data_IF_416667976361
#
_entry.id   IF_416667976361
#
_cell.length_a   1.000
_cell.length_b   1.000
_cell.length_c   1.000
_cell.angle_alpha   90.00
_cell.angle_beta   90.00
_cell.angle_gamma   90.00
#
_symmetry.space_group_name_H-M   'P 1'
#
loop_
_entity.id
_entity.type
_entity.pdbx_description
1 polymer ?
#
# COMPACT_ATOMS: atom_id res chain seq x y z
N UNK A 1 -5.80 -11.00 9.45
CA UNK A 1 -5.36 -11.51 7.83
C UNK A 1 -3.51 -11.19 8.01
N UNK A 2 -3.05 -11.36 7.01
CA UNK A 2 -1.99 -11.12 6.27
C UNK A 2 -1.78 -10.30 5.64
N UNK A 3 -0.86 -8.92 5.55
CA UNK A 3 -0.75 -8.68 4.65
C UNK A 3 0.96 -8.47 4.03
N UNK A 4 1.54 -7.83 3.01
CA UNK A 4 2.99 -8.81 2.52
C UNK A 4 3.39 -6.93 2.32
N UNK A 5 4.82 -7.08 2.65
CA UNK A 5 5.76 -6.31 1.60
C UNK A 5 6.70 -7.02 1.51
N UNK A 6 6.73 -7.15 0.03
CA UNK A 6 7.33 -7.75 -1.07
C UNK A 6 7.35 -8.80 -0.47
N UNK A 7 7.95 -9.73 -0.02
CA UNK A 7 8.63 -11.67 0.43
C UNK A 7 8.13 -11.49 1.98
N UNK A 8 7.79 -10.61 2.89
CA UNK A 8 7.95 -10.13 4.57
C UNK A 8 6.16 -10.19 4.34
N UNK A 9 5.76 -10.69 5.34
CA UNK A 9 4.73 -11.16 6.21
C UNK A 9 4.17 -10.69 7.56
N UNK A 10 2.95 -9.37 7.29
CA UNK A 10 2.68 -9.03 8.74
C UNK A 10 1.08 -9.19 8.78
N UNK A 11 1.13 -9.70 9.88
CA UNK A 11 -0.55 -9.88 10.89
C UNK A 11 -0.85 -8.29 10.58
N UNK A 12 -2.25 -8.57 10.38
CA UNK A 12 -3.40 -7.12 10.26
C UNK A 12 -4.47 -7.75 10.86
N UNK A 13 -4.91 -6.88 11.88
CA UNK A 13 -6.33 -6.89 12.03
C UNK A 13 -7.33 -5.38 11.15
N UNK A 14 -7.84 -6.71 10.31
CA UNK A 14 -9.29 -5.52 9.85
C UNK A 14 -9.95 -5.21 10.14
N UNK A 15 -9.87 -3.87 10.14
CA UNK A 15 -11.67 -2.97 10.71
C UNK A 15 -12.97 -3.41 9.62
N UNK A 16 -12.19 -3.05 7.93
CA UNK A 16 -13.19 -2.95 6.97
C UNK A 16 -12.63 -3.43 6.04
N UNK A 17 -13.23 -4.41 5.13
CA UNK A 17 -12.56 -4.94 4.01
C UNK A 17 -13.88 -4.52 3.17
N UNK A 18 -13.34 -4.57 1.61
CA UNK A 18 -14.59 -4.79 0.22
C UNK A 18 -13.74 -4.76 -0.53
N UNK A 19 -14.47 -5.24 -1.70
CA UNK A 19 -13.66 -5.12 -3.26
C UNK A 19 -13.02 -3.66 -3.94
N UNK A 20 -13.03 -2.96 -2.67
CA UNK A 20 -12.55 -1.51 -3.16
C UNK A 20 -10.93 -1.08 -2.62
N UNK A 21 -11.10 -2.02 -0.90
CA UNK A 21 -10.20 -1.21 -0.04
C UNK A 21 -10.31 -2.25 1.39
N UNK A 22 -9.10 -2.16 1.84
CA UNK A 22 -8.84 -3.00 3.34
C UNK A 22 -8.38 -1.69 4.12
N UNK A 23 -9.00 -1.47 5.13
CA UNK A 23 -8.29 -0.79 6.53
C UNK A 23 -8.37 -1.91 7.58
N UNK A 24 -7.68 -1.16 8.62
CA UNK A 24 -7.39 -1.74 10.16
C UNK A 24 -5.72 -1.56 10.55
N UNK A 25 -5.52 -2.33 10.83
CA UNK A 25 -4.01 -2.27 11.77
C UNK A 25 -3.31 -3.39 11.90
N UNK A 26 -1.81 -3.06 11.24
CA UNK A 26 -1.03 -3.86 11.90
C UNK A 26 -0.94 -4.29 13.34
N UNK A 27 -0.45 -5.40 14.01
CA UNK A 27 -0.03 -5.74 14.78
C UNK A 27 1.03 -4.77 15.55
N UNK A 28 0.46 -4.39 16.91
CA UNK A 28 1.19 -3.58 17.69
C UNK A 28 2.71 -4.23 18.18
N UNK A 29 3.79 -4.02 17.72
CA UNK A 29 5.04 -4.38 18.31
C UNK A 29 5.82 -3.41 17.95
N UNK A 30 6.80 -2.85 19.25
CA UNK A 30 8.28 -2.36 18.64
C UNK A 30 8.73 -2.59 17.23
N UNK A 31 8.94 -4.44 17.71
CA UNK A 31 9.65 -4.90 16.30
C UNK A 31 9.17 -5.28 15.15
N UNK A 32 7.87 -4.86 14.59
CA UNK A 32 6.93 -4.68 13.50
C UNK A 32 7.16 -3.51 12.80
N UNK A 33 7.16 -2.26 14.51
CA UNK A 33 6.91 -0.89 13.41
C UNK A 33 8.62 -1.02 13.20
N UNK A 34 9.51 -1.35 13.52
CA UNK A 34 10.96 -1.21 12.85
C UNK A 34 11.26 -1.86 12.36
N UNK A 35 10.66 -2.88 11.54
CA UNK A 35 10.49 -3.66 10.33
C UNK A 35 10.33 -3.38 9.18
N UNK A 36 8.91 -2.78 9.43
CA UNK A 36 8.07 -1.72 8.60
C UNK A 36 8.68 -0.99 7.74
N UNK A 37 9.16 0.02 9.14
CA UNK A 37 9.77 1.44 8.91
C UNK A 37 11.24 1.34 8.03
N UNK A 38 12.13 -0.18 8.53
CA UNK A 38 13.32 -0.07 8.07
C UNK A 38 12.92 -0.64 6.21
N UNK A 39 12.32 -1.46 5.71
CA UNK A 39 11.54 -1.71 4.72
C UNK A 39 11.34 -0.74 3.51
N UNK A 40 10.28 0.12 4.21
CA UNK A 40 10.14 1.04 3.69
C UNK A 40 11.20 2.22 3.17
N UNK A 41 12.19 2.42 4.36
CA UNK A 41 13.18 3.46 4.27
C UNK A 41 14.57 2.41 2.94
N UNK A 42 14.09 1.02 2.59
CA UNK A 42 14.67 0.48 2.24
C UNK A 42 14.11 0.33 0.43
N UNK A 43 12.93 1.28 -0.02
CA UNK A 43 12.41 1.57 -1.03
C UNK A 43 13.12 1.98 -2.00
N UNK A 44 13.48 2.41 -2.80
CA UNK A 44 13.59 3.91 -4.09
C UNK A 44 12.48 4.55 -3.71
N UNK A 45 13.25 5.75 -3.34
CA UNK A 45 12.22 7.11 -3.18
C UNK A 45 10.66 6.86 -4.50
N UNK A 46 11.39 6.81 -5.05
CA UNK A 46 10.18 7.02 -6.46
C UNK A 46 9.94 5.70 -7.05
N UNK A 47 9.60 4.58 -6.40
CA UNK A 47 9.13 3.02 -7.17
C UNK A 47 8.03 3.49 -8.06
N UNK A 48 7.06 4.61 -7.71
CA UNK A 48 5.79 4.87 -8.26
C UNK A 48 5.56 6.07 -9.57
N UNK A 49 7.09 6.29 -9.50
CA UNK A 49 7.27 7.14 -10.79
C UNK A 49 7.80 6.48 -11.94
N UNK A 50 7.41 7.26 -12.83
CA UNK A 50 8.49 6.95 -14.52
C UNK A 50 9.28 7.40 -14.91
N UNK A 51 9.94 7.24 -16.03
CA UNK A 51 11.27 8.00 -16.08
C UNK A 51 10.95 9.38 -16.64
N UNK A 52 10.11 10.11 -16.45
CA UNK A 52 10.05 11.57 -16.59
C UNK A 52 9.55 11.89 -15.13
N UNK A 53 9.42 11.12 -14.09
CA UNK A 53 9.08 12.09 -12.85
C UNK A 53 7.42 11.86 -12.65
N UNK A 54 7.07 11.24 -13.59
CA UNK A 54 5.14 11.01 -13.95
C UNK A 54 4.68 9.86 -12.94
N UNK A 55 4.04 9.73 -12.29
CA UNK A 55 3.36 8.85 -11.44
C UNK A 55 2.99 7.61 -12.52
N UNK A 56 3.34 6.63 -12.27
CA UNK A 56 3.03 4.73 -13.40
C UNK A 56 1.37 5.45 -13.26
N UNK A 57 0.95 5.07 -14.36
CA UNK A 57 -0.66 4.54 -14.79
C UNK A 57 -0.80 3.13 -14.01
N UNK A 58 -2.34 3.03 -13.82
CA UNK A 58 -2.34 2.81 -12.63
C UNK A 58 -2.53 1.38 -12.93
N UNK A 59 -1.97 0.39 -13.53
CA UNK A 59 -1.75 -1.03 -13.85
C UNK A 59 -0.60 -1.18 -13.74
N UNK A 60 0.54 -0.11 -13.88
CA UNK A 60 1.97 0.02 -13.20
C UNK A 60 2.23 0.19 -12.17
N UNK A 61 1.71 0.65 -11.38
CA UNK A 61 1.48 1.47 -9.86
C UNK A 61 1.31 0.04 -8.79
N UNK A 62 0.28 -0.46 -9.44
CA UNK A 62 -0.01 -1.55 -8.83
C UNK A 62 1.13 -2.75 -8.86
N UNK A 63 1.43 -3.04 -10.17
CA UNK A 63 2.49 -4.14 -10.51
C UNK A 63 4.04 -3.70 -9.72
N UNK A 64 3.73 -2.79 -9.44
CA UNK A 64 5.25 -2.08 -8.66
C UNK A 64 5.14 -2.22 -7.34
N UNK A 65 3.55 -2.26 -6.55
CA UNK A 65 3.48 -1.66 -5.14
C UNK A 65 4.31 -2.70 -4.48
N UNK A 66 4.93 -2.47 -3.54
CA UNK A 66 5.36 -3.55 -2.57
C UNK A 66 4.44 -4.14 -1.68
N UNK A 67 3.19 -3.87 -1.76
CA UNK A 67 2.00 -4.29 -0.88
C UNK A 67 1.16 -4.97 -1.36
N UNK A 68 0.87 -5.82 -0.86
CA UNK A 68 -0.07 -7.22 -1.25
C UNK A 68 -0.70 -8.06 -0.45
N UNK A 69 -1.57 -8.93 -0.74
CA UNK A 69 -2.63 -9.19 0.15
C UNK A 69 -2.86 -11.21 -0.62
N UNK A 70 -2.85 -12.11 -0.01
CA UNK A 70 -3.21 -13.71 -0.48
C UNK A 70 -4.32 -13.78 -0.35
N UNK A 71 -4.70 -13.73 -1.90
CA UNK A 71 -6.46 -13.92 -2.18
C UNK A 71 -6.78 -15.05 -2.87
N UNK A 72 -7.81 -16.53 -2.62
CA UNK A 72 -8.29 -17.37 -3.04
C UNK A 72 -7.23 -17.18 -4.62
N UNK A 73 -7.49 -16.66 -5.58
CA UNK A 73 -7.16 -16.74 -6.90
C UNK A 73 -5.58 -16.13 -7.16
N UNK A 74 -4.96 -15.76 -6.06
CA UNK A 74 -3.50 -15.40 -5.95
C UNK A 74 -3.25 -14.09 -5.31
N UNK A 75 -1.86 -13.65 -5.55
CA UNK A 75 -1.77 -12.35 -5.32
C UNK A 75 -2.34 -11.13 -5.50
N UNK A 76 -3.02 -10.25 -4.17
CA UNK A 76 -3.73 -9.43 -5.31
C UNK A 76 -2.74 -7.72 -4.12
N UNK A 77 -2.20 -6.67 -5.07
CA UNK A 77 -1.68 -5.79 -5.17
C UNK A 77 -2.18 -4.56 -4.62
N UNK A 78 -2.03 -4.18 -3.69
CA UNK A 78 -2.59 -3.17 -3.04
C UNK A 78 -1.94 -1.93 -2.85
N UNK A 79 -2.37 -0.54 -2.83
CA UNK A 79 -1.86 0.82 -2.73
C UNK A 79 -2.19 1.25 -1.37
N UNK A 80 -1.32 1.23 -0.52
CA UNK A 80 -1.48 2.45 0.41
C UNK A 80 -1.47 3.40 0.59
N UNK A 81 -2.80 3.72 0.82
CA UNK A 81 -2.92 5.38 0.88
C UNK A 81 -2.51 6.34 2.32
N UNK A 82 -2.06 5.13 3.96
CA UNK A 82 -2.25 5.85 4.65
C UNK A 82 -1.73 4.77 5.72
N UNK A 83 -0.87 5.10 6.14
CA UNK A 83 0.16 4.13 7.46
C UNK A 83 0.18 4.86 8.65
N UNK A 84 -0.38 5.34 9.83
CA UNK A 84 0.05 5.74 10.77
C UNK A 84 1.11 4.48 11.79
N UNK A 85 2.14 5.06 11.63
CA UNK A 85 3.22 3.44 12.77
C UNK A 85 3.31 3.40 14.18
N UNK A 86 2.75 4.79 14.74
CA UNK A 86 2.59 4.75 16.05
C UNK A 86 1.11 4.32 16.47
N UNK A 87 -0.16 3.89 15.48
CA UNK A 87 -1.21 3.54 16.09
C UNK A 87 -1.51 2.33 15.30
N UNK A 88 -0.22 1.78 14.17
CA UNK A 88 -0.46 0.41 13.53
C UNK A 88 -1.39 0.92 12.18
N UNK A 89 -2.21 2.08 12.37
CA UNK A 89 -3.33 2.30 11.17
C UNK A 89 -2.87 2.23 9.89
N UNK A 90 -3.75 1.20 9.17
CA UNK A 90 -3.22 1.82 7.48
C UNK A 90 -4.66 1.62 6.54
N UNK A 91 -4.75 2.01 6.12
CA UNK A 91 -5.50 2.32 4.67
C UNK A 91 -5.27 1.90 3.27
N UNK A 92 -5.57 1.11 2.36
CA UNK A 92 -5.25 0.35 1.70
C UNK A 92 -6.35 0.22 -0.16
N UNK A 93 -5.73 0.86 -0.83
CA UNK A 93 -6.86 0.70 -1.90
C UNK A 93 -6.14 -1.10 -3.00
N UNK A 94 -7.49 -1.57 -2.98
CA UNK A 94 -7.37 -2.54 -4.20
C UNK A 94 -7.20 -1.75 -5.85
N UNK A 95 -7.07 -2.70 -7.05
CA UNK A 95 -7.23 -1.77 -8.09
C UNK A 95 -8.33 -1.67 -8.52
N UNK A 96 -9.31 -1.98 -7.76
CA UNK A 96 -11.28 -1.51 -8.26
C UNK A 96 -11.14 -0.26 -7.35
N UNK A 97 -10.88 0.05 -5.97
CA UNK A 97 -11.17 1.25 -5.53
C UNK A 97 -10.18 1.99 -5.25
N UNK A 98 -9.08 2.21 -6.76
CA UNK A 98 -8.46 3.36 -6.84
C UNK A 98 -8.87 3.87 -8.22
N UNK A 99 -9.07 5.53 -7.71
CA UNK A 99 -9.58 6.38 -8.64
C UNK A 99 -8.43 7.33 -8.78
N UNK A 100 -6.98 6.93 -8.78
CA UNK A 100 -6.46 7.63 -8.77
C UNK A 100 -5.84 8.64 -7.73
N UNK A 101 -5.11 9.67 -7.50
CA UNK A 101 -5.38 11.16 -6.88
C UNK A 101 -6.46 11.58 -7.45
N UNK A 102 -7.25 12.59 -6.98
CA UNK A 102 -8.39 13.46 -7.06
C UNK A 102 -7.98 14.53 -7.90
N UNK A 103 -6.32 14.84 -8.05
CA UNK A 103 -6.02 16.33 -8.30
C UNK A 103 -5.44 16.73 -9.97
N UNK A 104 -6.10 16.31 -10.79
CA UNK A 104 -5.81 16.40 -11.85
C UNK A 104 -6.48 17.59 -12.11
N UNK A 105 -7.10 18.55 -11.47
CA UNK A 105 -7.64 20.20 -11.46
C UNK A 105 -6.35 21.04 -10.71
N UNK A 106 -5.42 20.17 -10.05
CA UNK A 106 -4.67 21.46 -9.19
C UNK A 106 -3.18 21.50 -9.99
N UNK A 107 -3.01 20.83 -11.00
CA UNK A 107 -1.95 21.26 -12.12
C UNK A 107 -2.38 21.97 -13.33
N UNK A 108 -3.34 22.80 -13.37
CA UNK A 108 -3.74 23.21 -14.63
C UNK A 108 -4.34 25.07 -13.84
N UNK A 109 -3.09 25.30 -12.59
CA UNK A 109 -3.46 27.02 -12.01
C UNK A 109 -1.87 27.34 -12.15
#
# INVERSE_FOLDING_TARGET
>A
MIIKFKNEEFEFDSSEVDEYSINGHFKRSPEIKEQIERLENSLKEDWYLDRNGERLEDDLLFAASPWSIEAPFGQVKLIRRFHDLESGEAFFNTQLGYGGELFKWLRQN
#
